data_IF_703602668860
#
_entry.id   IF_703602668860
#
_cell.length_a   1.000
_cell.length_b   1.000
_cell.length_c   1.000
_cell.angle_alpha   90.00
_cell.angle_beta   90.00
_cell.angle_gamma   90.00
#
_symmetry.space_group_name_H-M   'P 1'
#
loop_
_entity.id
_entity.type
_entity.pdbx_description
1 polymer ?
#
# COMPACT_ATOMS: atom_id res chain seq x y z
N UNK A 1 -34.01 -55.88 -4.92
CA UNK A 1 -32.87 -55.40 -5.85
C UNK A 1 -32.83 -53.80 -5.56
N UNK A 2 -31.78 -54.05 -4.61
CA UNK A 2 -30.12 -53.10 -5.09
C UNK A 2 -30.31 -51.74 -5.98
N UNK A 3 -29.97 -51.19 -4.94
CA UNK A 3 -29.05 -50.26 -4.40
C UNK A 3 -28.50 -49.52 -5.37
N UNK A 4 -28.35 -48.31 -4.76
CA UNK A 4 -27.04 -47.40 -5.84
C UNK A 4 -27.24 -45.90 -5.34
N UNK A 5 -26.71 -45.41 -3.99
CA UNK A 5 -26.11 -44.52 -3.64
C UNK A 5 -24.58 -43.95 -4.25
N UNK A 6 -24.69 -43.09 -4.82
CA UNK A 6 -23.30 -42.83 -4.64
C UNK A 6 -23.09 -41.00 -3.82
N UNK A 7 -22.05 -40.84 -3.51
CA UNK A 7 -21.51 -40.08 -3.06
C UNK A 7 -20.91 -39.41 -3.13
N UNK A 8 -20.57 -37.81 -3.82
CA UNK A 8 -19.66 -37.22 -4.21
C UNK A 8 -19.25 -35.98 -3.30
N UNK A 9 -18.14 -36.47 -2.62
CA UNK A 9 -16.55 -35.79 -2.46
C UNK A 9 -17.07 -34.12 -1.53
N UNK A 10 -16.55 -34.38 -0.48
CA UNK A 10 -15.75 -33.30 0.22
C UNK A 10 -14.44 -32.49 -0.52
N UNK A 11 -14.14 -31.61 -0.80
CA UNK A 11 -12.94 -30.97 -1.96
C UNK A 11 -12.98 -30.38 0.15
N UNK A 12 -11.37 -30.81 0.34
CA UNK A 12 -10.66 -30.39 1.71
C UNK A 12 -9.59 -29.29 0.67
N UNK A 13 -9.95 -28.26 0.93
CA UNK A 13 -8.92 -26.70 0.39
C UNK A 13 -7.64 -26.66 1.28
N UNK A 14 -6.69 -27.24 0.75
CA UNK A 14 -5.53 -27.50 1.19
C UNK A 14 -4.75 -25.83 1.34
N UNK A 15 -4.08 -25.60 2.48
CA UNK A 15 -4.03 -23.90 2.31
C UNK A 15 -2.42 -24.66 1.54
N UNK A 16 -1.86 -24.06 0.61
CA UNK A 16 -0.07 -23.96 0.22
C UNK A 16 0.22 -22.33 0.66
N UNK A 17 1.10 -22.67 1.07
CA UNK A 17 1.52 -21.49 1.74
C UNK A 17 2.94 -21.46 0.56
N UNK A 18 3.27 -20.21 -0.49
CA UNK A 18 3.81 -20.24 -1.28
C UNK A 18 5.25 -19.66 -0.72
N UNK A 19 6.16 -19.88 -1.18
CA UNK A 19 7.69 -19.53 -1.02
C UNK A 19 8.53 -18.38 -0.96
N UNK A 20 8.68 -17.23 0.14
CA UNK A 20 10.20 -16.76 -0.36
C UNK A 20 9.97 -15.19 -0.59
N UNK A 21 9.77 -14.56 0.47
CA UNK A 21 10.00 -12.89 -0.05
C UNK A 21 11.43 -12.86 1.01
N UNK A 22 12.57 -12.50 0.04
CA UNK A 22 13.89 -12.16 0.59
C UNK A 22 13.80 -11.11 0.53
N UNK A 23 14.13 -10.06 2.27
CA UNK A 23 14.06 -9.12 2.04
C UNK A 23 15.65 -8.46 2.07
N UNK A 24 16.27 -7.71 0.94
CA UNK A 24 18.14 -7.05 1.30
C UNK A 24 17.84 -6.37 1.95
N UNK A 25 18.46 -6.48 2.88
CA UNK A 25 18.70 -5.31 3.71
C UNK A 25 20.04 -4.63 3.27
N UNK A 26 20.13 -3.44 3.04
CA UNK A 26 21.46 -2.72 2.31
C UNK A 26 22.08 -1.42 3.30
N UNK A 27 22.95 -2.17 4.30
CA UNK A 27 23.62 -1.00 5.29
C UNK A 27 24.56 -0.59 3.89
N UNK A 28 24.46 1.17 3.71
CA UNK A 28 25.19 2.41 2.79
C UNK A 28 26.02 3.22 3.94
N UNK A 29 27.07 2.77 4.83
CA UNK A 29 27.75 4.16 5.13
C UNK A 29 28.25 4.87 4.22
N UNK A 30 28.23 6.40 4.48
CA UNK A 30 28.08 7.41 4.15
C UNK A 30 29.50 7.84 4.49
N UNK A 31 30.63 8.06 3.68
CA UNK A 31 31.77 8.59 4.38
C UNK A 31 31.87 9.97 4.33
N UNK A 32 32.15 10.63 5.28
CA UNK A 32 32.09 12.12 6.05
C UNK A 32 32.74 12.75 5.10
N UNK A 33 32.58 14.34 5.22
CA UNK A 33 33.35 15.22 4.19
C UNK A 33 35.01 15.30 4.04
N UNK A 34 35.55 15.21 2.72
CA UNK A 34 37.18 15.20 2.38
C UNK A 34 37.31 17.16 2.49
N UNK A 35 38.34 16.93 3.80
CA UNK A 35 38.37 18.67 3.21
C UNK A 35 38.78 18.99 1.65
N UNK A 36 38.45 20.19 1.23
CA UNK A 36 38.71 20.50 -0.07
C UNK A 36 40.01 21.22 -0.31
N UNK A 37 40.91 20.33 -0.97
CA UNK A 37 42.30 21.24 -1.15
C UNK A 37 42.02 22.34 -2.09
N UNK A 38 42.81 23.55 -1.99
CA UNK A 38 42.59 24.97 -2.62
C UNK A 38 42.77 24.31 -4.17
N UNK A 39 42.47 24.98 -5.13
CA UNK A 39 42.86 24.98 -6.60
C UNK A 39 43.05 26.61 -6.81
N UNK A 40 43.98 26.88 -7.63
CA UNK A 40 44.05 28.49 -7.95
C UNK A 40 43.05 28.83 -8.63
N UNK A 41 42.63 30.58 -8.79
CA UNK A 41 41.82 31.31 -9.29
C UNK A 41 42.48 31.35 -11.11
N UNK A 42 41.63 31.29 -11.83
CA UNK A 42 41.11 31.69 -12.94
C UNK A 42 39.78 33.04 -13.25
N UNK A 43 39.84 33.67 -13.97
CA UNK A 43 39.15 35.03 -13.84
C UNK A 43 38.14 34.69 -15.06
N UNK A 44 36.82 35.08 -15.10
CA UNK A 44 36.02 35.18 -15.70
C UNK A 44 34.48 36.39 -15.24
N UNK A 45 34.35 37.96 -15.26
CA UNK A 45 33.14 38.46 -14.44
C UNK A 45 31.98 38.07 -15.72
N UNK A 46 31.05 38.32 -14.90
CA UNK A 46 29.83 39.31 -14.97
C UNK A 46 28.50 38.31 -14.92
N UNK A 47 27.41 38.10 -13.36
CA UNK A 47 26.24 38.43 -13.37
C UNK A 47 25.67 38.53 -12.41
N UNK A 48 25.38 39.51 -12.17
CA UNK A 48 24.55 40.08 -10.92
C UNK A 48 23.47 39.20 -10.43
N UNK A 49 23.56 39.11 -9.03
CA UNK A 49 22.44 38.51 -8.22
C UNK A 49 21.34 39.45 -7.19
N UNK A 50 20.42 39.47 -7.28
CA UNK A 50 19.56 40.45 -6.13
C UNK A 50 20.10 39.87 -4.88
N UNK A 51 19.27 40.97 -3.86
CA UNK A 51 20.47 40.90 -2.33
C UNK A 51 19.24 39.65 -1.64
N UNK A 52 20.57 39.10 -0.86
CA UNK A 52 20.30 38.33 0.01
C UNK A 52 19.34 38.58 1.02
N UNK A 53 18.82 37.31 1.50
CA UNK A 53 17.36 37.29 2.24
C UNK A 53 18.64 37.03 3.51
N UNK A 54 18.15 37.45 4.87
CA UNK A 54 18.80 37.89 5.94
C UNK A 54 18.60 36.41 6.76
N UNK A 55 18.95 34.96 6.68
CA UNK A 55 19.34 33.75 7.42
C UNK A 55 19.04 34.45 8.90
N UNK A 56 17.68 34.53 9.52
CA UNK A 56 17.48 35.06 11.35
C UNK A 56 17.86 33.50 11.47
N UNK A 57 18.55 33.32 12.77
CA UNK A 57 19.36 32.56 13.36
C UNK A 57 18.25 31.48 13.96
N UNK A 58 17.69 30.17 13.28
CA UNK A 58 16.96 29.36 13.88
C UNK A 58 18.03 28.65 15.31
N UNK A 59 17.78 28.45 16.37
CA UNK A 59 18.69 27.50 17.52
C UNK A 59 18.01 26.56 17.21
N UNK A 60 17.87 25.02 17.33
CA UNK A 60 17.58 23.80 17.81
C UNK A 60 19.11 23.68 18.60
N UNK A 61 18.25 23.60 19.77
CA UNK A 61 18.71 23.45 21.33
C UNK A 61 18.34 21.43 21.32
N UNK A 62 19.19 20.59 20.45
CA UNK A 62 19.09 19.03 20.38
C UNK A 62 19.92 18.44 22.19
N UNK A 63 19.33 17.85 22.45
CA UNK A 63 20.50 17.36 23.21
C UNK A 63 21.10 16.53 22.00
N UNK A 64 22.82 15.87 22.75
CA UNK A 64 23.36 15.06 21.83
C UNK A 64 22.93 13.68 22.51
N UNK A 65 22.62 13.20 21.44
CA UNK A 65 22.64 10.97 21.27
C UNK A 65 22.04 10.54 21.06
N UNK A 66 21.31 10.76 19.90
CA UNK A 66 20.03 9.77 19.32
C UNK A 66 21.00 9.57 17.98
N UNK A 67 20.87 8.06 17.64
CA UNK A 67 21.12 7.66 16.37
C UNK A 67 19.96 7.56 15.64
N UNK A 68 19.86 8.00 14.69
CA UNK A 68 18.86 8.01 13.47
C UNK A 68 19.01 6.94 12.57
N UNK A 69 18.24 5.73 12.23
CA UNK A 69 18.56 5.12 10.99
C UNK A 69 17.64 4.83 10.64
N UNK A 70 17.02 5.28 9.27
CA UNK A 70 16.25 5.91 8.57
C UNK A 70 16.12 4.52 7.35
N UNK A 71 14.89 3.90 7.29
CA UNK A 71 14.51 2.53 6.19
C UNK A 71 14.00 2.99 5.62
N UNK A 72 13.94 3.29 3.84
CA UNK A 72 13.47 3.60 2.69
C UNK A 72 12.26 2.82 2.29
N UNK A 73 11.13 2.62 2.31
CA UNK A 73 9.97 2.09 1.91
C UNK A 73 10.40 3.00 -0.02
N UNK A 74 9.28 1.32 -0.68
CA UNK A 74 8.79 1.91 -1.62
C UNK A 74 7.40 2.95 -1.71
N UNK A 75 7.53 3.89 -2.84
CA UNK A 75 6.20 5.05 -2.74
C UNK A 75 4.97 4.42 -3.19
N UNK A 76 3.87 4.56 -1.76
CA UNK A 76 2.33 4.46 -2.13
C UNK A 76 1.77 5.53 -1.81
N UNK A 77 1.43 6.27 -2.77
CA UNK A 77 0.44 7.42 -2.72
C UNK A 77 -0.36 7.80 -2.82
N UNK A 78 -1.24 8.50 -1.94
CA UNK A 78 -2.34 9.63 -1.46
C UNK A 78 -3.58 8.96 -0.68
N UNK A 79 -4.66 8.92 -0.01
CA UNK A 79 -4.82 10.70 1.17
C UNK A 79 -6.01 10.18 1.45
N UNK A 80 -5.90 11.02 2.73
CA UNK A 80 -6.53 10.66 4.25
C UNK A 80 -8.03 10.94 4.66
N UNK A 81 -8.24 9.93 5.09
CA UNK A 81 -9.83 10.61 6.07
C UNK A 81 -10.20 9.91 6.84
N UNK A 82 -9.72 9.22 7.95
CA UNK A 82 -10.19 8.37 9.19
C UNK A 82 -9.48 8.06 9.95
N UNK A 83 -9.22 7.73 11.31
CA UNK A 83 -8.88 7.20 12.06
C UNK A 83 -9.00 5.83 12.24
N UNK A 84 -8.16 4.82 11.82
CA UNK A 84 -8.58 3.60 11.20
C UNK A 84 -8.57 2.42 12.77
N UNK A 85 -7.81 2.84 13.50
CA UNK A 85 -6.80 1.88 14.76
C UNK A 85 -7.86 2.66 15.69
N UNK A 86 -8.03 3.98 15.65
CA UNK A 86 -8.44 4.78 17.32
C UNK A 86 -7.31 4.79 17.75
N UNK A 87 -6.11 4.81 17.26
CA UNK A 87 -4.40 5.27 17.75
C UNK A 87 -4.13 6.43 17.48
N UNK A 88 -5.02 7.47 18.65
CA UNK A 88 -4.37 8.59 18.73
C UNK A 88 -2.67 8.31 19.47
N UNK A 89 -2.55 8.77 18.77
CA UNK A 89 -0.66 8.61 19.04
C UNK A 89 -0.65 7.29 20.38
N UNK A 90 -0.74 6.38 19.50
CA UNK A 90 0.35 5.40 20.15
C UNK A 90 1.78 5.27 20.09
N UNK A 91 2.32 5.83 20.68
CA UNK A 91 3.82 6.04 21.15
C UNK A 91 3.78 4.34 21.65
N UNK A 92 3.85 3.71 21.21
CA UNK A 92 4.40 2.47 21.91
C UNK A 92 5.27 2.73 22.33
N UNK A 93 5.70 3.17 23.88
CA UNK A 93 6.70 3.46 24.69
C UNK A 93 6.49 2.05 25.31
N UNK A 94 7.35 0.92 24.89
CA UNK A 94 7.30 -0.13 25.70
C UNK A 94 8.56 0.36 26.57
N UNK A 95 8.31 0.86 27.29
CA UNK A 95 9.13 0.63 28.82
C UNK A 95 9.69 -0.26 29.36
N UNK A 96 10.84 -1.16 29.03
CA UNK A 96 11.31 -1.99 29.21
C UNK A 96 12.40 -2.41 30.43
N UNK A 97 11.57 -1.83 31.91
CA UNK A 97 12.21 -2.04 32.97
C UNK A 97 12.27 -3.12 33.77
N UNK A 98 13.45 -3.95 33.79
CA UNK A 98 14.03 -4.70 34.75
C UNK A 98 13.32 -6.23 35.07
N UNK A 99 14.12 -7.18 35.48
CA UNK A 99 15.62 -7.38 35.38
C UNK A 99 15.71 -8.94 35.72
N UNK A 100 17.26 -8.89 34.29
CA UNK A 100 18.32 -10.17 35.04
C UNK A 100 19.33 -10.12 33.80
N UNK A 101 20.80 -9.79 34.02
CA UNK A 101 21.44 -9.64 33.54
C UNK A 101 21.73 -11.74 33.77
N UNK A 102 22.05 -12.17 31.94
CA UNK A 102 22.12 -13.32 31.88
C UNK A 102 23.43 -13.23 32.19
N UNK A 103 23.78 -14.79 32.40
CA UNK A 103 25.57 -14.82 32.48
C UNK A 103 25.82 -14.88 30.96
N UNK A 104 27.09 -14.98 29.85
CA UNK A 104 27.37 -14.77 29.34
C UNK A 104 27.70 -15.89 28.31
N UNK A 105 26.41 -16.43 28.17
CA UNK A 105 26.65 -17.86 26.99
C UNK A 105 26.43 -17.82 25.54
N UNK A 106 27.43 -18.13 25.11
CA UNK A 106 27.52 -18.61 24.11
C UNK A 106 26.91 -18.95 22.79
N UNK A 107 26.15 -17.91 22.79
CA UNK A 107 25.03 -17.35 21.39
C UNK A 107 25.90 -16.38 20.58
N UNK A 108 26.24 -16.70 19.53
CA UNK A 108 26.99 -15.98 18.41
C UNK A 108 25.99 -14.68 18.23
N UNK A 109 26.01 -13.48 18.00
CA UNK A 109 25.80 -12.35 17.73
C UNK A 109 25.02 -12.13 16.70
N UNK A 110 25.48 -12.58 15.25
CA UNK A 110 24.90 -12.49 14.26
C UNK A 110 23.72 -13.79 14.42
N UNK A 111 23.94 -14.68 15.12
CA UNK A 111 22.51 -16.26 15.13
C UNK A 111 21.41 -15.47 16.08
N UNK A 112 21.99 -14.58 16.93
CA UNK A 112 20.94 -14.03 17.85
C UNK A 112 19.68 -12.99 16.89
N UNK A 113 20.80 -12.14 15.82
CA UNK A 113 19.50 -11.52 14.93
C UNK A 113 19.02 -12.01 14.26
N UNK A 114 19.87 -13.34 13.29
CA UNK A 114 18.69 -13.87 12.12
C UNK A 114 17.88 -14.33 12.54
N UNK A 115 17.41 -15.43 13.85
CA UNK A 115 16.35 -15.98 14.71
C UNK A 115 15.12 -14.65 14.84
N UNK A 116 15.77 -13.71 15.28
CA UNK A 116 14.87 -12.76 15.65
C UNK A 116 14.13 -12.49 14.54
N UNK A 117 15.00 -12.13 13.46
CA UNK A 117 14.70 -11.41 11.95
C UNK A 117 13.51 -12.65 11.01
N UNK A 118 14.02 -13.56 11.62
CA UNK A 118 12.71 -14.54 11.09
C UNK A 118 11.66 -14.63 12.46
N UNK A 119 11.82 -15.02 13.47
CA UNK A 119 10.77 -14.80 14.09
C UNK A 119 10.96 -14.07 15.49
N UNK A 120 10.22 -13.28 15.84
CA UNK A 120 10.66 -12.46 16.60
C UNK A 120 10.56 -12.86 17.99
N UNK A 121 11.75 -12.58 19.24
CA UNK A 121 11.97 -12.90 20.39
C UNK A 121 12.90 -14.36 20.35
N UNK A 122 13.34 -14.86 18.97
CA UNK A 122 13.68 -15.89 19.07
C UNK A 122 15.52 -15.76 19.25
N UNK A 123 15.98 -14.65 19.16
CA UNK A 123 17.09 -14.43 19.65
C UNK A 123 17.11 -14.07 20.84
N UNK A 124 16.04 -13.45 21.52
CA UNK A 124 16.14 -13.34 23.02
C UNK A 124 15.69 -14.83 23.99
N UNK A 125 15.04 -15.75 22.82
CA UNK A 125 15.01 -16.99 23.12
C UNK A 125 16.53 -17.60 23.91
N UNK A 126 17.15 -17.57 22.62
CA UNK A 126 18.43 -17.89 22.52
C UNK A 126 19.53 -17.00 23.79
N UNK A 127 19.19 -16.35 24.46
CA UNK A 127 19.94 -15.51 25.51
C UNK A 127 19.09 -15.70 26.46
N UNK A 128 18.31 -16.34 27.03
CA UNK A 128 17.68 -16.38 27.86
C UNK A 128 16.39 -15.60 29.00
N UNK A 129 16.06 -14.55 27.72
CA UNK A 129 15.55 -13.93 28.03
C UNK A 129 14.08 -13.58 28.46
N UNK A 130 13.57 -13.28 29.20
CA UNK A 130 12.12 -12.83 29.35
C UNK A 130 11.34 -12.14 28.37
N UNK A 131 12.54 -11.46 27.65
CA UNK A 131 11.38 -10.11 26.68
C UNK A 131 10.97 -10.73 25.43
N UNK A 132 11.09 -12.07 25.53
CA UNK A 132 10.88 -13.09 24.05
C UNK A 132 8.52 -13.14 23.70
N UNK A 133 8.60 -12.83 25.47
CA UNK A 133 6.83 -13.45 25.49
C UNK A 133 6.32 -11.71 24.98
N UNK A 134 7.14 -10.74 24.89
CA UNK A 134 6.70 -9.67 24.62
C UNK A 134 6.57 -9.47 23.43
N UNK A 135 8.12 -9.39 22.21
CA UNK A 135 7.72 -9.72 20.64
C UNK A 135 6.61 -10.58 20.49
N UNK A 136 6.68 -11.81 21.23
CA UNK A 136 5.32 -12.90 20.29
C UNK A 136 4.39 -12.21 20.63
N UNK A 137 4.01 -11.94 22.03
CA UNK A 137 2.67 -11.30 21.83
C UNK A 137 1.97 -9.99 21.01
N UNK A 138 3.09 -9.13 21.08
CA UNK A 138 3.14 -8.61 19.45
C UNK A 138 2.68 -8.69 18.34
N UNK A 139 3.49 -9.68 17.96
CA UNK A 139 3.30 -10.52 16.85
C UNK A 139 2.03 -11.12 16.35
N UNK A 140 1.48 -12.18 17.96
CA UNK A 140 0.62 -12.67 17.49
C UNK A 140 -0.91 -11.30 17.12
N UNK A 141 -0.35 -10.56 18.02
CA UNK A 141 -1.85 -9.55 17.72
C UNK A 141 -1.64 -9.18 16.53
N UNK A 142 -0.63 -8.61 16.26
CA UNK A 142 -0.16 -8.22 14.72
C UNK A 142 -0.91 -9.25 13.46
N UNK A 143 -0.85 -10.47 13.69
CA UNK A 143 -1.35 -11.51 12.89
C UNK A 143 -2.91 -11.76 12.67
N UNK A 144 -3.35 -11.48 14.31
CA UNK A 144 -4.84 -11.59 14.61
C UNK A 144 -5.53 -10.39 14.13
N UNK A 145 -5.03 -9.16 13.45
CA UNK A 145 -5.58 -7.87 13.33
C UNK A 145 -5.48 -7.82 11.83
N UNK A 146 -3.87 -8.32 10.66
CA UNK A 146 -4.10 -8.45 9.67
C UNK A 146 -5.13 -9.27 8.98
N UNK A 147 -4.86 -10.77 9.47
CA UNK A 147 -5.72 -11.45 9.34
C UNK A 147 -7.45 -11.05 9.54
N UNK A 148 -8.03 -10.91 10.22
CA UNK A 148 -9.39 -9.84 10.58
C UNK A 148 -9.31 -9.06 9.46
N UNK A 149 -9.14 -7.83 8.90
CA UNK A 149 -9.24 -7.01 8.25
C UNK A 149 -8.50 -7.62 6.72
N UNK A 150 -7.97 -8.16 6.52
CA UNK A 150 -7.91 -8.94 5.40
C UNK A 150 -9.01 -9.79 4.70
N UNK A 151 -9.79 -10.61 5.76
CA UNK A 151 -11.41 -11.23 5.56
C UNK A 151 -12.53 -10.04 5.47
N UNK A 152 -12.34 -9.27 6.36
CA UNK A 152 -13.08 -7.96 5.93
C UNK A 152 -13.33 -7.73 4.85
N UNK A 153 -12.23 -7.28 4.60
CA UNK A 153 -11.71 -6.60 3.04
C UNK A 153 -12.26 -7.33 1.81
N UNK A 154 -12.31 -8.75 2.08
CA UNK A 154 -12.61 -9.63 1.33
C UNK A 154 -13.88 -9.46 1.43
N UNK A 155 -14.76 -9.82 2.36
CA UNK A 155 -16.03 -9.81 2.60
C UNK A 155 -16.60 -8.99 1.95
N UNK A 156 -16.14 -7.64 1.95
CA UNK A 156 -16.92 -6.00 1.79
C UNK A 156 -16.19 -6.43 -0.25
N UNK A 157 -15.24 -6.64 -0.26
CA UNK A 157 -15.37 -6.74 -1.79
C UNK A 157 -15.97 -7.37 -2.65
N UNK A 158 -16.30 -8.76 -1.65
CA UNK A 158 -17.52 -9.75 -2.43
C UNK A 158 -18.93 -9.51 -2.99
N UNK A 159 -19.36 -8.10 -1.42
CA UNK A 159 -20.42 -7.47 -1.36
C UNK A 159 -20.91 -6.57 -2.32
N UNK A 160 -19.71 -5.36 -2.47
CA UNK A 160 -19.65 -4.54 -3.61
C UNK A 160 -20.10 -4.73 -5.03
N UNK A 161 -19.13 -6.22 -5.34
CA UNK A 161 -19.33 -6.71 -6.83
C UNK A 161 -20.59 -7.10 -6.79
N UNK A 162 -21.61 -8.44 -5.74
CA UNK A 162 -22.42 -8.70 -6.06
C UNK A 162 -24.01 -7.36 -5.77
N UNK A 163 -23.39 -6.63 -5.48
CA UNK A 163 -24.01 -5.04 -5.05
C UNK A 163 -24.34 -4.30 -6.51
N UNK A 164 -23.35 -4.25 -7.14
CA UNK A 164 -23.46 -3.64 -8.66
C UNK A 164 -23.70 -4.76 -9.72
N UNK A 165 -23.64 -5.96 -9.68
CA UNK A 165 -24.51 -6.91 -10.34
C UNK A 165 -25.51 -6.76 -10.24
N UNK A 166 -26.34 -6.39 -9.19
CA UNK A 166 -28.17 -6.30 -8.96
C UNK A 166 -28.59 -5.20 -9.06
N UNK A 167 -27.85 -4.19 -8.40
CA UNK A 167 -28.82 -2.71 -8.79
C UNK A 167 -27.81 -2.06 -10.22
N UNK A 168 -26.64 -2.20 -10.47
CA UNK A 168 -26.49 -1.20 -11.40
C UNK A 168 -26.23 -1.90 -12.88
N UNK A 169 -26.04 -3.10 -12.91
CA UNK A 169 -25.59 -3.61 -14.74
C UNK A 169 -27.03 -3.95 -15.14
N UNK A 170 -26.85 -3.41 -16.08
CA UNK A 170 -27.75 -3.82 -17.43
C UNK A 170 -27.15 -5.37 -17.65
N UNK A 171 -27.93 -6.33 -17.37
CA UNK A 171 -28.14 -7.81 -17.21
C UNK A 171 -28.26 -8.58 -18.15
N UNK A 172 -26.84 -8.88 -18.80
CA UNK A 172 -26.91 -9.72 -20.04
C UNK A 172 -26.53 -10.96 -20.12
N UNK A 173 -26.36 -11.90 -20.34
CA UNK A 173 -25.55 -13.26 -20.43
C UNK A 173 -25.70 -13.91 -18.44
N UNK A 174 -24.20 -14.65 -18.83
CA UNK A 174 -23.64 -15.44 -17.51
C UNK A 174 -22.67 -13.90 -16.87
N UNK A 175 -23.07 -13.98 -15.18
CA UNK A 175 -22.17 -13.32 -14.70
C UNK A 175 -20.68 -13.62 -14.88
N UNK A 176 -20.26 -12.14 -15.32
CA UNK A 176 -18.74 -12.26 -15.54
C UNK A 176 -18.36 -10.52 -14.20
N UNK A 177 -17.34 -10.54 -13.19
CA UNK A 177 -16.75 -9.87 -12.79
C UNK A 177 -15.72 -9.27 -13.24
N UNK A 178 -15.83 -8.12 -12.86
CA UNK A 178 -14.57 -7.07 -13.87
C UNK A 178 -13.36 -7.34 -12.67
N UNK A 179 -11.84 -6.58 -13.13
CA UNK A 179 -11.32 -6.26 -12.48
C UNK A 179 -11.29 -4.64 -11.72
N UNK A 180 -10.45 -4.53 -10.65
CA UNK A 180 -11.34 -3.05 -9.63
C UNK A 180 -11.07 -2.02 -10.34
N UNK A 181 -10.84 -1.96 -11.62
CA UNK A 181 -10.63 -0.75 -12.31
C UNK A 181 -12.22 -0.19 -13.13
N UNK A 182 -12.65 -1.29 -13.63
CA UNK A 182 -14.03 -1.52 -13.67
C UNK A 182 -15.08 -1.09 -12.57
N UNK A 183 -14.86 -1.47 -11.35
CA UNK A 183 -15.91 -1.02 -10.05
C UNK A 183 -15.26 0.36 -9.88
N UNK A 184 -14.03 0.90 -9.76
CA UNK A 184 -13.99 2.19 -9.69
C UNK A 184 -14.78 2.96 -10.57
N UNK A 185 -14.63 2.75 -11.93
CA UNK A 185 -15.33 3.47 -13.13
C UNK A 185 -17.17 3.21 -12.22
N UNK A 186 -17.72 2.50 -12.09
CA UNK A 186 -19.15 2.43 -11.25
C UNK A 186 -19.24 3.49 -10.33
N UNK A 187 -18.32 4.17 -9.64
CA UNK A 187 -18.54 5.18 -8.54
C UNK A 187 -18.25 6.76 -8.91
N UNK A 188 -17.67 6.56 -10.54
CA UNK A 188 -17.29 7.42 -11.05
C UNK A 188 -18.39 8.28 -12.29
N UNK A 189 -19.21 7.42 -12.71
CA UNK A 189 -20.10 7.71 -13.99
C UNK A 189 -20.96 6.86 -13.72
N UNK A 190 -22.24 7.52 -13.98
CA UNK A 190 -23.20 7.43 -13.20
C UNK A 190 -23.89 6.47 -14.45
N UNK A 191 -23.63 6.50 -15.99
CA UNK A 191 -23.86 5.34 -16.92
C UNK A 191 -22.63 4.83 -17.46
N UNK A 192 -22.28 3.39 -18.36
CA UNK A 192 -21.48 3.41 -19.26
C UNK A 192 -21.55 3.97 -20.40
N UNK A 193 -22.84 4.29 -21.13
CA UNK A 193 -23.18 4.07 -22.43
C UNK A 193 -23.23 3.07 -23.47
N UNK A 194 -23.95 2.96 -24.55
CA UNK A 194 -23.71 1.67 -24.81
C UNK A 194 -22.39 1.35 -25.69
N UNK A 195 -21.66 0.33 -25.77
CA UNK A 195 -20.49 -0.08 -26.41
C UNK A 195 -21.03 -0.12 -27.96
N UNK A 196 -22.11 -0.30 -28.43
CA UNK A 196 -22.32 -0.37 -29.59
C UNK A 196 -23.80 0.13 -29.25
N UNK A 197 -24.07 1.09 -30.25
CA UNK A 197 -24.98 2.31 -30.05
C UNK A 197 -26.23 1.53 -31.61
N UNK A 198 -25.85 0.85 -32.58
CA UNK A 198 -26.71 -0.22 -33.46
C UNK A 198 -26.00 -1.52 -33.77
N UNK A 199 -26.23 -2.16 -33.09
CA UNK A 199 -25.83 -3.65 -33.31
C UNK A 199 -26.58 -4.34 -34.63
N UNK A 200 -26.74 -3.90 -35.22
CA UNK A 200 -27.76 -4.11 -36.58
C UNK A 200 -26.94 -4.01 -37.76
N UNK A 201 -25.87 -2.78 -37.53
CA UNK A 201 -24.94 -2.14 -38.42
C UNK A 201 -23.91 -3.27 -38.40
N UNK A 202 -23.24 -2.54 -39.71
CA UNK A 202 -22.03 -3.45 -39.79
C UNK A 202 -21.05 -2.95 -39.07
N UNK A 203 -19.91 -3.37 -37.71
CA UNK A 203 -18.61 -2.87 -37.17
C UNK A 203 -19.50 -2.85 -35.51
N UNK A 204 -18.46 -1.45 -35.06
CA UNK A 204 -19.16 -1.23 -33.96
C UNK A 204 -19.55 0.78 -34.30
N UNK A 205 -20.64 1.05 -33.70
CA UNK A 205 -21.12 2.19 -33.95
C UNK A 205 -20.78 2.59 -32.20
N UNK A 206 -19.87 3.51 -31.88
CA UNK A 206 -19.51 4.03 -31.01
C UNK A 206 -20.76 5.16 -30.18
N UNK A 207 -20.65 5.35 -28.60
CA UNK A 207 -21.71 6.00 -28.28
C UNK A 207 -21.30 7.14 -28.21
N UNK A 208 -21.85 8.52 -28.28
CA UNK A 208 -21.52 9.97 -28.56
C UNK A 208 -21.86 10.70 -27.91
N UNK A 209 -22.71 10.11 -26.65
CA UNK A 209 -22.82 10.90 -25.14
C UNK A 209 -21.61 10.86 -24.57
N UNK A 210 -20.70 12.19 -24.76
CA UNK A 210 -19.65 11.90 -22.99
C UNK A 210 -19.84 12.13 -22.07
N UNK A 211 -21.56 12.22 -21.54
CA UNK A 211 -21.64 12.02 -20.10
C UNK A 211 -21.83 10.42 -19.53
N UNK A 212 -21.87 10.09 -20.85
CA UNK A 212 -21.49 8.59 -20.58
C UNK A 212 -20.01 8.33 -20.38
N UNK A 213 -19.30 6.82 -19.38
CA UNK A 213 -18.03 6.14 -19.72
C UNK A 213 -17.94 6.19 -21.15
N UNK A 214 -18.71 5.50 -21.48
CA UNK A 214 -18.09 5.16 -23.31
C UNK A 214 -17.96 6.33 -24.44
N UNK A 215 -18.65 6.82 -24.26
CA UNK A 215 -18.87 8.14 -25.28
C UNK A 215 -17.78 9.20 -24.66
N UNK A 216 -17.00 8.75 -23.29
CA UNK A 216 -15.77 9.88 -23.24
C UNK A 216 -14.56 9.26 -23.46
N UNK A 217 -14.94 7.69 -23.76
CA UNK A 217 -13.77 6.91 -24.39
C UNK A 217 -13.59 7.71 -26.38
N UNK A 218 -15.20 7.37 -26.76
CA UNK A 218 -15.36 7.98 -27.76
C UNK A 218 -14.44 9.45 -28.45
N UNK A 219 -15.25 10.44 -27.36
CA UNK A 219 -14.67 11.75 -27.59
C UNK A 219 -13.25 12.10 -27.67
N UNK A 220 -12.36 11.28 -26.88
CA UNK A 220 -11.49 11.33 -26.42
C UNK A 220 -10.31 10.67 -27.80
N UNK A 221 -10.84 9.65 -28.45
CA UNK A 221 -10.27 8.71 -29.91
C UNK A 221 -10.65 9.89 -30.60
N UNK A 222 -11.39 10.21 -30.78
CA UNK A 222 -12.27 11.13 -32.33
C UNK A 222 -10.94 12.54 -31.73
N UNK A 223 -10.85 13.16 -31.06
CA UNK A 223 -9.52 14.39 -30.17
C UNK A 223 -8.56 14.20 -30.45
N UNK A 224 -7.87 12.92 -30.70
CA UNK A 224 -6.24 11.81 -30.52
C UNK A 224 -6.14 12.39 -32.26
N UNK A 225 -7.50 10.89 -33.14
CA UNK A 225 -7.10 10.57 -34.04
C UNK A 225 -7.78 11.27 -35.38
N UNK A 226 -8.79 12.38 -34.82
CA UNK A 226 -9.92 12.88 -35.54
C UNK A 226 -9.41 14.39 -35.28
N UNK A 227 -8.60 15.16 -36.90
CA UNK A 227 -8.25 16.60 -36.41
C UNK A 227 -9.54 17.27 -36.62
N UNK A 228 -9.65 18.67 -36.34
CA UNK A 228 -10.81 19.60 -36.70
C UNK A 228 -11.39 19.74 -38.06
N UNK A 229 -12.41 19.28 -38.61
CA UNK A 229 -13.07 19.42 -39.78
C UNK A 229 -14.38 18.35 -40.07
N UNK A 230 -14.83 17.88 -41.58
CA UNK A 230 -15.79 17.40 -41.50
C UNK A 230 -15.32 15.68 -40.93
N UNK A 231 -16.66 14.53 -40.40
CA UNK A 231 -15.89 13.56 -39.82
C UNK A 231 -15.22 12.74 -41.29
N UNK A 232 -14.52 11.64 -41.05
CA UNK A 232 -14.20 11.25 -42.82
C UNK A 232 -14.76 10.11 -42.60
N UNK A 233 -14.46 9.30 -43.44
CA UNK A 233 -15.78 8.20 -43.64
C UNK A 233 -15.08 7.24 -42.89
N UNK A 234 -16.06 6.07 -42.43
CA UNK A 234 -15.75 5.12 -41.38
C UNK A 234 -14.51 3.85 -42.17
N UNK A 235 -13.88 4.02 -43.71
CA UNK A 235 -12.94 3.42 -44.33
C UNK A 235 -11.99 4.08 -44.13
N UNK A 236 -11.59 5.52 -43.67
CA UNK A 236 -10.55 5.98 -43.16
C UNK A 236 -9.47 5.60 -42.30
N UNK A 237 -8.12 5.19 -42.41
CA UNK A 237 -7.66 4.45 -41.52
C UNK A 237 -7.42 5.50 -40.04
N UNK A 238 -7.54 6.64 -40.02
CA UNK A 238 -7.46 7.95 -38.57
C UNK A 238 -8.84 6.92 -38.31
N UNK A 239 -10.03 7.18 -38.71
CA UNK A 239 -11.73 6.69 -38.39
C UNK A 239 -11.16 5.59 -37.56
N UNK A 240 -10.57 4.41 -38.30
CA UNK A 240 -10.57 2.45 -37.58
C UNK A 240 -9.22 3.00 -36.70
N UNK A 241 -8.62 3.92 -36.70
CA UNK A 241 -7.78 4.29 -35.46
C UNK A 241 -8.58 4.32 -33.93
N UNK A 242 -9.07 5.61 -33.91
CA UNK A 242 -9.85 6.01 -33.16
C UNK A 242 -11.10 4.56 -32.80
N UNK A 243 -11.88 4.11 -33.77
CA UNK A 243 -12.01 2.63 -33.23
C UNK A 243 -11.46 1.86 -32.74
N UNK A 244 -10.39 1.45 -32.80
CA UNK A 244 -9.47 0.62 -31.86
C UNK A 244 -9.09 1.03 -30.85
N UNK A 245 -9.19 2.52 -30.31
CA UNK A 245 -8.16 3.03 -29.01
C UNK A 245 -9.67 2.76 -28.38
N UNK A 246 -11.14 3.64 -28.85
CA UNK A 246 -12.40 2.76 -28.34
C UNK A 246 -12.57 1.43 -27.85
N UNK A 247 -12.07 0.57 -29.11
CA UNK A 247 -12.79 -1.16 -28.24
C UNK A 247 -11.87 -1.24 -27.54
N UNK A 248 -10.71 -0.77 -27.43
CA UNK A 248 -9.95 -1.34 -26.30
C UNK A 248 -10.28 -1.10 -25.07
N UNK A 249 -10.97 0.22 -24.69
CA UNK A 249 -11.10 1.34 -23.58
C UNK A 249 -12.20 1.35 -23.17
N UNK A 250 -13.44 1.19 -23.64
CA UNK A 250 -14.79 1.15 -23.65
C UNK A 250 -15.18 -0.14 -23.25
N UNK A 251 -16.10 -0.15 -22.56
CA UNK A 251 -17.05 -1.74 -21.21
C UNK A 251 -18.17 -1.97 -22.51
N UNK A 252 -17.61 -3.37 -22.81
CA UNK A 252 -18.34 -3.94 -23.29
C UNK A 252 -20.00 -4.34 -23.55
N UNK A 253 -20.50 -5.14 -24.30
CA UNK A 253 -22.05 -5.38 -23.34
C UNK A 253 -22.64 -6.35 -22.28
N UNK A 254 -21.54 -6.44 -22.09
CA UNK A 254 -21.29 -7.80 -20.76
C UNK A 254 -21.26 -6.88 -19.58
N UNK A 255 -20.20 -5.55 -19.93
CA UNK A 255 -19.95 -4.67 -18.26
C UNK A 255 -21.05 -3.68 -18.23
N UNK A 256 -22.11 -3.56 -19.26
CA UNK A 256 -22.78 -1.83 -19.14
C UNK A 256 -23.35 -1.97 -17.72
N UNK A 257 -23.53 -0.67 -17.22
CA UNK A 257 -24.20 0.11 -16.27
C UNK A 257 -25.21 1.27 -16.42
N UNK A 258 -25.55 1.40 -15.37
CA UNK A 258 -27.04 2.37 -15.52
C UNK A 258 -27.23 2.62 -13.99
N UNK A 259 -26.94 3.90 -13.59
CA UNK A 259 -27.56 3.97 -12.49
C UNK A 259 -28.44 5.25 -12.32
N UNK A 260 -29.33 5.24 -13.29
CA UNK A 260 -30.52 6.39 -13.53
C UNK A 260 -31.22 6.21 -13.33
N UNK A 261 -31.85 6.97 -12.16
CA UNK A 261 -32.78 6.63 -10.93
C UNK A 261 -32.76 5.86 -9.93
N UNK A 262 -31.54 5.80 -9.59
CA UNK A 262 -30.88 4.73 -8.15
C UNK A 262 -29.34 5.77 -7.63
N UNK A 263 -29.68 6.86 -7.37
CA UNK A 263 -27.94 7.86 -7.15
C UNK A 263 -28.43 7.27 -5.65
N UNK A 264 -29.11 6.77 -4.61
CA UNK A 264 -28.58 6.55 -3.37
C UNK A 264 -28.14 5.15 -2.98
N UNK A 265 -28.49 4.12 -4.19
CA UNK A 265 -27.52 2.51 -4.95
C UNK A 265 -26.61 3.52 -4.98
N UNK A 266 -26.04 3.98 -5.57
CA UNK A 266 -24.93 4.52 -6.56
C UNK A 266 -23.92 4.61 -5.24
N UNK A 267 -24.24 6.11 -4.24
CA UNK A 267 -23.55 6.19 -3.26
C UNK A 267 -23.48 4.96 -2.15
N UNK A 268 -24.29 4.27 -1.70
CA UNK A 268 -24.08 3.14 -1.25
C UNK A 268 -22.90 2.43 -1.85
N UNK A 269 -23.48 1.69 -3.15
CA UNK A 269 -22.10 1.18 -3.29
C UNK A 269 -20.57 1.70 -3.60
N UNK A 270 -20.50 3.30 -3.54
CA UNK A 270 -19.39 3.91 -2.85
C UNK A 270 -18.76 4.03 -1.88
N UNK A 271 -19.55 3.60 -0.93
CA UNK A 271 -19.62 3.22 0.82
C UNK A 271 -19.26 2.16 1.36
N UNK A 272 -19.70 1.06 0.12
CA UNK A 272 -19.01 -0.35 0.31
C UNK A 272 -17.33 -0.55 -0.10
N UNK A 273 -17.13 0.49 -1.55
CA UNK A 273 -15.89 0.28 -2.00
C UNK A 273 -15.09 1.18 -0.76
N UNK A 274 -15.40 2.17 -0.70
CA UNK A 274 -14.50 3.01 0.55
C UNK A 274 -14.15 2.00 1.87
N UNK A 275 -15.12 1.38 2.37
CA UNK A 275 -15.26 0.74 3.25
C UNK A 275 -14.32 -0.80 3.34
N UNK A 276 -14.18 -0.94 1.87
CA UNK A 276 -13.08 -2.55 1.74
C UNK A 276 -11.70 -1.98 1.78
N UNK A 277 -11.27 -0.61 0.98
CA UNK A 277 -10.14 -0.22 0.91
C UNK A 277 -9.52 0.08 2.16
N UNK A 278 -10.43 0.56 2.77
CA UNK A 278 -10.31 1.00 4.69
C UNK A 278 -9.93 -0.26 5.19
N UNK A 279 -10.40 -1.15 5.31
CA UNK A 279 -9.99 -2.83 5.71
C UNK A 279 -8.52 -3.33 4.87
N UNK A 280 -8.47 -2.69 3.79
CA UNK A 280 -7.18 -2.94 3.47
C UNK A 280 -6.17 -2.40 3.97
N UNK A 281 -6.13 -1.02 3.74
CA UNK A 281 -5.41 -0.15 4.12
C UNK A 281 -4.80 -0.38 6.02
N UNK A 282 -6.09 -0.82 6.70
CA UNK A 282 -5.99 -1.30 8.12
C UNK A 282 -4.86 -2.81 7.61
N UNK A 283 -5.50 -3.67 7.10
CA UNK A 283 -4.67 -4.85 6.42
C UNK A 283 -3.13 -4.30 6.66
N UNK A 284 -2.53 -3.70 5.63
CA UNK A 284 -1.26 -2.94 5.28
C UNK A 284 -0.88 -3.03 6.78
N UNK A 285 -1.37 -1.66 7.32
CA UNK A 285 -0.47 -0.76 8.86
C UNK A 285 -0.49 -2.27 9.60
N UNK A 286 -1.29 -3.18 9.51
CA UNK A 286 -1.01 -4.31 11.02
C UNK A 286 0.05 -5.61 9.77
N UNK A 287 0.30 -5.19 8.99
CA UNK A 287 1.55 -5.88 8.17
C UNK A 287 2.55 -4.94 8.44
N UNK A 288 2.73 -3.96 8.72
CA UNK A 288 4.12 -2.71 8.52
C UNK A 288 4.33 -3.00 10.01
N UNK A 289 3.17 -2.88 10.76
CA UNK A 289 3.44 -3.04 12.74
C UNK A 289 4.05 -4.70 12.79
N UNK A 290 4.19 -5.59 12.12
CA UNK A 290 4.84 -7.23 12.02
C UNK A 290 6.30 -6.82 12.07
N UNK A 291 6.04 -6.44 10.59
CA UNK A 291 7.45 -6.24 10.34
C UNK A 291 8.52 -5.26 11.42
N UNK A 292 7.89 -4.06 11.68
CA UNK A 292 8.57 -3.58 12.40
C UNK A 292 9.26 -3.89 14.06
N UNK A 293 8.26 -4.93 14.11
CA UNK A 293 8.49 -5.43 15.47
C UNK A 293 9.35 -6.50 15.19
N UNK A 294 9.35 -7.54 13.90
CA UNK A 294 10.85 -8.12 13.66
C UNK A 294 12.11 -7.05 13.53
N UNK A 295 12.36 -6.16 13.00
CA UNK A 295 13.34 -5.31 13.15
C UNK A 295 13.90 -5.14 14.42
N UNK A 296 12.96 -4.62 15.32
CA UNK A 296 13.20 -4.21 16.75
C UNK A 296 13.55 -5.38 17.66
N UNK A 297 12.90 -6.36 17.49
CA UNK A 297 13.72 -7.70 17.86
C UNK A 297 14.81 -8.11 17.54
N UNK A 298 14.99 -8.12 15.88
CA UNK A 298 16.27 -8.39 15.40
C UNK A 298 17.62 -7.37 15.54
N UNK A 299 17.04 -6.27 16.02
CA UNK A 299 18.11 -4.92 16.74
C UNK A 299 18.58 -5.22 18.70
N UNK A 300 17.16 -5.59 18.91
CA UNK A 300 17.43 -5.77 20.59
C UNK A 300 18.21 -6.99 20.58
N UNK A 301 17.94 -8.28 19.54
CA UNK A 301 18.84 -9.12 20.27
C UNK A 301 20.55 -9.17 19.88
N UNK A 302 20.67 -8.10 18.36
CA UNK A 302 21.78 -7.91 17.94
C UNK A 302 22.70 -7.31 19.65
N UNK A 303 22.05 -6.01 20.18
CA UNK A 303 22.73 -5.29 21.48
C UNK A 303 22.78 -6.29 22.59
N UNK A 304 22.19 -6.59 23.04
CA UNK A 304 22.04 -7.69 24.54
C UNK A 304 23.03 -8.92 23.92
N UNK A 305 23.17 -9.64 23.38
CA UNK A 305 24.64 -10.63 22.52
C UNK A 305 25.71 -9.56 22.82
N UNK A 306 25.87 -8.25 22.85
CA UNK A 306 26.72 -7.68 23.19
C UNK A 306 27.20 -6.83 24.33
N UNK A 307 26.16 -7.25 25.07
CA UNK A 307 26.21 -7.05 26.58
C UNK A 307 25.60 -4.99 26.90
N UNK A 308 25.56 -4.80 25.33
CA UNK A 308 24.96 -3.19 25.28
C UNK A 308 23.49 -3.41 26.49
N UNK A 309 23.18 -2.29 27.55
CA UNK A 309 22.04 -2.22 28.05
C UNK A 309 20.57 -1.96 26.65
N UNK A 310 19.85 -2.80 27.54
CA UNK A 310 18.71 -2.28 27.08
C UNK A 310 18.20 -0.72 26.18
N UNK A 311 17.88 -0.71 24.89
CA UNK A 311 17.39 0.87 25.16
C UNK A 311 16.19 1.22 26.33
N UNK A 312 15.92 2.07 26.31
CA UNK A 312 14.86 2.59 27.72
C UNK A 312 14.00 3.00 26.53
N UNK A 313 13.83 3.77 25.38
CA UNK A 313 12.50 3.68 24.30
C UNK A 313 13.10 3.42 23.00
N UNK A 314 12.08 2.31 22.17
CA UNK A 314 12.08 1.76 20.92
C UNK A 314 10.53 2.40 20.77
N UNK A 315 10.59 3.68 19.57
CA UNK A 315 9.73 4.29 19.01
C UNK A 315 9.77 3.75 17.57
N UNK A 316 8.80 2.86 16.79
CA UNK A 316 8.50 2.75 15.62
C UNK A 316 6.93 3.25 15.14
N UNK A 317 7.09 4.29 14.47
CA UNK A 317 5.72 5.18 14.42
C UNK A 317 5.55 5.82 12.53
N UNK A 318 4.10 5.05 12.33
CA UNK A 318 4.20 5.47 10.74
C UNK A 318 4.35 7.47 10.65
N UNK A 319 4.97 7.75 9.78
CA UNK A 319 5.28 9.41 9.40
C UNK A 319 4.82 9.55 8.25
N UNK A 320 3.52 10.23 7.88
CA UNK A 320 3.15 11.03 6.49
C UNK A 320 4.09 11.68 6.20
N UNK A 321 4.33 11.63 4.70
CA UNK A 321 5.57 12.92 4.45
C UNK A 321 4.87 13.98 4.21
N UNK A 322 5.10 15.50 3.75
CA UNK A 322 4.20 16.07 3.31
C UNK A 322 3.75 15.76 2.10
N UNK A 323 5.13 14.89 0.68
CA UNK A 323 4.06 14.03 0.01
C UNK A 323 3.45 13.42 -0.16
N UNK A 324 2.42 12.95 0.77
CA UNK A 324 1.61 12.11 1.00
C UNK A 324 2.18 10.50 1.18
N UNK A 325 3.13 10.05 0.99
CA UNK A 325 3.63 9.21 1.25
C UNK A 325 4.38 8.40 3.02
N UNK A 326 3.73 7.24 3.41
CA UNK A 326 3.79 6.91 4.44
C UNK A 326 5.68 6.23 4.49
N UNK A 327 6.48 6.49 5.40
CA UNK A 327 7.44 6.40 6.25
C UNK A 327 7.16 5.94 7.44
N UNK A 328 7.89 4.72 7.48
CA UNK A 328 8.40 3.73 8.55
C UNK A 328 9.99 4.94 9.53
N UNK A 329 9.17 5.20 10.56
CA UNK A 329 10.27 5.38 11.21
C UNK A 329 11.21 5.26 12.75
N UNK A 330 11.86 4.74 13.04
CA UNK A 330 12.43 3.91 14.01
C UNK A 330 13.50 4.96 14.75
N UNK A 331 13.19 5.29 16.07
CA UNK A 331 13.90 5.73 17.01
C UNK A 331 14.33 5.16 18.23
N UNK A 332 15.75 5.07 18.18
CA UNK A 332 16.07 4.34 19.53
C UNK A 332 16.61 5.22 20.60
N UNK A 333 16.18 5.32 21.75
CA UNK A 333 17.28 6.03 22.70
C UNK A 333 17.33 5.16 23.74
N UNK A 334 18.95 5.55 24.15
CA UNK A 334 19.65 4.83 25.20
C UNK A 334 19.71 6.04 26.08
N UNK A 335 19.60 5.58 27.36
CA UNK A 335 20.04 6.22 28.61
C UNK A 335 21.27 5.96 28.90
N UNK A 336 21.98 7.27 28.62
CA UNK A 336 23.51 7.38 29.26
C UNK A 336 23.50 6.92 30.26
N UNK A 337 24.61 5.76 30.47
CA UNK A 337 25.19 4.94 31.72
C UNK A 337 25.65 6.41 32.63
N UNK A 338 25.37 6.33 33.47
CA UNK A 338 26.45 7.56 34.22
C UNK A 338 27.62 7.34 34.77
#
# INVERSE_FOLDING_TARGET
MTSGRVPSSRSVAGLLFGPGLVAVASLVLVPGPVPAQARPAGPFEGATAPPATVVSAWKPSEPPGGVEIAVRPLPASLGFGGDPFGFRRVASSASLAGPRQAEPGGASPARATLFSAVLPGAGQHLLGQNRKWVYLALEATGWFFYLDRRSKGNDLAVAYRDFAWVEARIQSGERVDGDFDYYEKLTQWQRSGLFDADPSAAGVQPETDPDTYNGSIWELATGIFLPDGPEPPASDPRYQRALQYYAERGYGTEFLWDWTGTGEAQEEYGDLISASDERYRQATNALGAIIANHVVSAVDAYLSSRGVPTPSEIRVAPTVAPSGDVRWVTRVRLDRLP
#
